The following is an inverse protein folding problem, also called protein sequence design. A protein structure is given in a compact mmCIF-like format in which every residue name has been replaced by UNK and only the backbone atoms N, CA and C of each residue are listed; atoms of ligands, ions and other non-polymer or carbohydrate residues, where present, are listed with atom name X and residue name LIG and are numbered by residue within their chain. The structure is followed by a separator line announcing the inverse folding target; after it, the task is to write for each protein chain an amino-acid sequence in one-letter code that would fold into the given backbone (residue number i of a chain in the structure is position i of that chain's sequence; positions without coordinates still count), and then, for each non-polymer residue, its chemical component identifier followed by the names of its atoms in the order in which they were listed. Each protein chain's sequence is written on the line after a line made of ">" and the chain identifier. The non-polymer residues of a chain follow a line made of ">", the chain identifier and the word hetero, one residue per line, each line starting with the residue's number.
data_IF_662077817245
#
_entry.id   IF_662077817245
#
_cell.length_a   1.000
_cell.length_b   1.000
_cell.length_c   1.000
_cell.angle_alpha   90.00
_cell.angle_beta   90.00
_cell.angle_gamma   90.00
#
_symmetry.space_group_name_H-M   'P 1'
#
loop_
_entity.id
_entity.type
_entity.pdbx_description
1 polymer ?
#
# COMPACT_ATOMS: atom_id res chain seq x y z
N UNK A 1 11.58 -38.17 -22.38
CA UNK A 1 12.49 -37.77 -21.25
C UNK A 1 12.39 -36.42 -21.19
N UNK A 2 11.90 -35.97 -19.99
CA UNK A 2 12.32 -34.23 -19.53
C UNK A 2 13.84 -34.19 -19.78
N UNK A 3 14.05 -32.89 -20.10
CA UNK A 3 15.53 -32.60 -20.47
C UNK A 3 16.00 -31.80 -18.98
N UNK A 4 16.70 -32.34 -18.23
CA UNK A 4 16.83 -32.02 -16.99
C UNK A 4 17.84 -30.26 -16.87
N UNK A 5 18.44 -30.22 -17.61
CA UNK A 5 19.54 -29.29 -17.53
C UNK A 5 18.40 -28.07 -18.37
N UNK A 6 17.58 -28.31 -19.45
CA UNK A 6 16.24 -27.28 -19.77
C UNK A 6 15.66 -26.68 -18.66
N UNK A 7 15.17 -27.55 -18.19
CA UNK A 7 13.95 -27.55 -16.31
C UNK A 7 15.30 -26.89 -15.46
N UNK A 8 16.21 -26.87 -15.28
CA UNK A 8 17.10 -26.14 -14.37
C UNK A 8 17.26 -24.78 -15.01
N UNK A 9 17.20 -24.51 -16.32
CA UNK A 9 17.44 -23.30 -17.00
C UNK A 9 16.18 -22.36 -16.47
N UNK A 10 15.17 -23.05 -16.91
CA UNK A 10 13.98 -22.05 -16.95
C UNK A 10 13.47 -22.45 -15.76
N UNK A 11 13.76 -22.71 -14.30
CA UNK A 11 13.78 -22.74 -13.21
C UNK A 11 14.31 -21.89 -13.00
N UNK A 12 15.96 -21.08 -12.93
CA UNK A 12 16.25 -19.94 -12.88
C UNK A 12 16.02 -18.95 -13.19
N UNK A 13 15.71 -19.06 -14.15
CA UNK A 13 15.17 -17.68 -15.37
C UNK A 13 14.00 -17.17 -14.41
N UNK A 14 12.68 -18.43 -14.32
CA UNK A 14 11.93 -18.14 -13.47
C UNK A 14 11.89 -17.72 -12.07
N UNK A 15 13.09 -17.54 -11.18
CA UNK A 15 13.43 -17.31 -10.26
C UNK A 15 14.14 -15.86 -10.26
N UNK A 16 15.06 -15.82 -11.19
CA UNK A 16 15.48 -14.04 -11.52
C UNK A 16 14.40 -13.05 -11.85
N UNK A 17 13.18 -13.61 -13.18
CA UNK A 17 12.22 -13.52 -13.13
C UNK A 17 11.03 -12.67 -12.07
N UNK A 18 11.04 -13.46 -10.48
CA UNK A 18 10.31 -13.25 -10.12
C UNK A 18 11.00 -12.50 -9.12
N UNK A 19 12.54 -12.44 -8.74
CA UNK A 19 13.28 -11.60 -7.44
C UNK A 19 13.15 -10.08 -8.57
N UNK A 20 13.20 -9.72 -9.85
CA UNK A 20 13.33 -8.69 -10.49
C UNK A 20 11.64 -8.17 -10.65
N UNK A 21 10.60 -8.96 -10.59
CA UNK A 21 9.48 -8.56 -10.16
C UNK A 21 9.13 -7.85 -8.88
N UNK A 22 9.09 -8.84 -8.00
CA UNK A 22 9.74 -8.63 -6.40
C UNK A 22 10.52 -6.99 -6.20
N UNK A 23 11.34 -6.97 -7.01
CA UNK A 23 12.60 -5.53 -6.46
C UNK A 23 11.70 -4.12 -7.05
N UNK A 24 11.12 -4.30 -8.23
CA UNK A 24 10.39 -3.56 -9.36
C UNK A 24 9.19 -3.22 -8.27
N UNK A 25 8.46 -4.21 -8.08
CA UNK A 25 7.04 -3.86 -6.93
C UNK A 25 7.32 -2.73 -6.08
N UNK A 26 8.57 -3.62 -4.95
CA UNK A 26 8.97 -2.38 -4.27
C UNK A 26 9.25 -1.43 -3.97
N UNK A 27 10.15 -0.92 -5.11
CA UNK A 27 10.03 -0.06 -5.60
C UNK A 27 9.31 1.07 -5.86
N UNK A 28 8.24 0.40 -6.41
CA UNK A 28 6.69 0.97 -7.02
C UNK A 28 6.61 1.46 -5.25
N UNK A 29 6.27 0.69 -4.42
CA UNK A 29 5.57 0.83 -3.25
C UNK A 29 5.79 2.21 -2.25
N UNK A 30 7.52 2.33 -2.33
CA UNK A 30 8.39 3.20 -1.68
C UNK A 30 8.00 4.53 -2.58
N UNK A 31 7.82 4.48 -4.02
CA UNK A 31 7.96 5.77 -4.65
C UNK A 31 6.59 6.02 -3.63
N UNK A 32 5.46 5.15 -3.50
CA UNK A 32 3.71 5.56 -3.71
C UNK A 32 3.65 5.99 -2.07
N UNK A 33 4.00 5.54 -1.17
CA UNK A 33 4.86 6.02 0.12
C UNK A 33 5.06 7.40 0.29
N UNK A 34 6.03 7.48 -0.74
CA UNK A 34 6.58 8.86 -0.68
C UNK A 34 5.47 9.94 -1.10
N UNK A 35 4.83 9.83 -2.06
CA UNK A 35 3.82 10.75 -2.43
C UNK A 35 2.82 10.97 -1.76
N UNK A 36 2.81 9.69 -0.92
CA UNK A 36 1.16 9.52 0.24
C UNK A 36 1.28 10.98 1.38
N UNK A 37 2.81 10.30 1.67
CA UNK A 37 3.82 11.56 2.94
C UNK A 37 3.87 12.89 2.40
N UNK A 38 4.27 13.16 1.02
CA UNK A 38 4.15 14.50 0.96
C UNK A 38 2.82 14.80 0.99
N UNK A 39 1.61 14.47 0.75
CA UNK A 39 -0.22 14.59 0.21
C UNK A 39 -0.43 15.29 1.73
N UNK A 40 -0.23 13.85 2.44
CA UNK A 40 -0.81 13.89 3.85
C UNK A 40 -0.01 15.01 4.90
N UNK A 41 1.45 15.30 4.65
CA UNK A 41 1.85 16.80 5.26
C UNK A 41 0.73 18.09 4.68
N UNK A 42 0.09 18.09 4.11
CA UNK A 42 -0.29 19.64 3.48
C UNK A 42 -2.12 18.99 3.80
N UNK A 43 -2.74 18.17 4.41
CA UNK A 43 -3.44 17.93 4.76
C UNK A 43 -4.08 19.03 5.60
N UNK A 44 -5.15 19.64 5.67
CA UNK A 44 -6.03 20.86 6.56
C UNK A 44 -6.28 20.35 7.65
N UNK A 45 -5.83 20.37 8.87
CA UNK A 45 -6.66 19.50 10.08
C UNK A 45 -8.15 18.98 9.93
N UNK A 46 -8.68 20.13 9.58
CA UNK A 46 -10.32 19.52 9.73
C UNK A 46 -10.90 18.77 8.47
N UNK A 47 -9.83 18.98 7.78
CA UNK A 47 -10.34 18.03 6.89
C UNK A 47 -9.87 16.66 6.91
N UNK A 48 -8.86 15.94 7.83
CA UNK A 48 -8.38 14.50 7.79
C UNK A 48 -9.76 13.56 8.03
N UNK A 49 -10.55 13.68 8.48
CA UNK A 49 -11.53 12.98 9.11
C UNK A 49 -12.21 12.67 7.68
N UNK A 50 -12.61 13.21 6.74
CA UNK A 50 -12.70 13.35 5.15
C UNK A 50 -12.22 12.49 4.20
N UNK A 51 -10.62 12.80 4.58
CA UNK A 51 -9.50 11.95 4.04
C UNK A 51 -9.61 10.10 4.16
N UNK A 52 -10.02 10.25 5.76
CA UNK A 52 -9.74 9.09 6.39
C UNK A 52 -11.41 8.02 5.87
N UNK A 53 -12.61 9.14 5.55
CA UNK A 53 -13.91 8.31 5.34
C UNK A 53 -13.32 7.88 3.27
N UNK A 54 -12.72 9.14 3.16
CA UNK A 54 -12.83 8.37 1.64
C UNK A 54 -11.46 7.27 1.10
N UNK A 55 -11.00 7.23 2.17
CA UNK A 55 -9.55 6.24 2.27
C UNK A 55 -10.74 4.92 2.33
N UNK A 56 -11.46 4.92 3.33
CA UNK A 56 -12.32 3.41 3.96
C UNK A 56 -12.83 3.11 2.70
N UNK A 57 -13.76 4.07 2.15
CA UNK A 57 -14.71 3.98 1.14
C UNK A 57 -13.95 3.19 -0.51
N UNK A 58 -12.86 4.00 -0.31
CA UNK A 58 -11.99 3.52 -1.69
C UNK A 58 -11.38 2.35 -1.82
N UNK A 59 -10.92 2.11 -0.47
CA UNK A 59 -10.62 0.63 -0.13
C UNK A 59 -11.51 -0.56 -0.43
N UNK A 60 -12.58 -0.31 -0.11
CA UNK A 60 -14.07 -0.77 -0.16
C UNK A 60 -14.56 -1.12 -1.65
N UNK A 61 -14.68 -0.21 -2.36
CA UNK A 61 -14.47 -0.06 -3.84
C UNK A 61 -13.44 -0.93 -4.60
N UNK A 62 -12.53 -0.50 -4.35
CA UNK A 62 -11.14 -1.51 -5.08
C UNK A 62 -10.97 -2.75 -4.52
N UNK A 63 -11.24 -2.85 -3.28
CA UNK A 63 -11.10 -4.53 -2.64
C UNK A 63 -12.72 -5.16 -3.49
N UNK A 64 -13.17 -4.68 -3.51
CA UNK A 64 -14.59 -5.58 -4.37
C UNK A 64 -14.36 -5.85 -5.90
N UNK A 65 -13.40 -5.57 -6.29
CA UNK A 65 -12.79 -5.45 -7.80
C UNK A 65 -12.00 -7.04 -7.71
N UNK A 66 -11.78 -7.47 -6.63
CA UNK A 66 -10.42 -8.90 -6.38
C UNK A 66 -11.44 -9.83 -6.10
N UNK A 67 -10.96 -10.99 -6.82
CA UNK A 67 -11.18 -12.36 -6.31
C UNK A 67 -11.12 -12.04 -5.02
N UNK A 68 -11.77 -13.17 -3.70
CA UNK A 68 -11.86 -12.84 -2.16
C UNK A 68 -10.39 -13.60 -1.84
N UNK A 69 -10.11 -14.88 -2.86
CA UNK A 69 -8.76 -15.54 -2.28
C UNK A 69 -7.32 -14.29 -2.18
N UNK A 70 -7.69 -13.30 -2.91
CA UNK A 70 -6.71 -12.29 -3.28
C UNK A 70 -6.72 -11.03 -2.72
N UNK A 71 -8.00 -10.69 -1.68
CA UNK A 71 -8.42 -9.78 -0.54
C UNK A 71 -7.77 -9.89 0.46
N UNK A 72 -6.57 -8.76 1.06
CA UNK A 72 -5.47 -8.94 2.04
C UNK A 72 -5.74 -7.79 3.22
N UNK A 73 -6.99 -8.18 3.79
CA UNK A 73 -7.39 -6.41 4.61
C UNK A 73 -6.05 -6.16 5.39
N UNK A 74 -5.60 -6.31 5.74
CA UNK A 74 -4.20 -6.52 6.95
C UNK A 74 -3.11 -5.68 6.59
N UNK A 75 -3.11 -5.56 5.02
CA UNK A 75 -2.05 -4.83 4.22
C UNK A 75 -2.89 -3.42 4.31
N UNK A 76 -3.90 -2.99 3.76
CA UNK A 76 -4.61 -1.69 3.88
C UNK A 76 -5.22 -1.05 5.20
N UNK A 77 -5.28 -1.93 6.67
CA UNK A 77 -5.45 -1.86 7.46
C UNK A 77 -4.45 -1.09 8.34
N UNK A 78 -2.79 -0.80 7.90
CA UNK A 78 -1.75 -0.09 8.24
C UNK A 78 -1.88 0.73 7.48
N UNK A 79 -2.55 1.34 6.58
CA UNK A 79 -2.76 2.76 5.94
C UNK A 79 -3.89 3.42 6.85
N UNK A 80 -4.82 2.73 7.56
CA UNK A 80 -6.16 3.21 8.04
C UNK A 80 -5.33 3.43 9.62
N UNK A 81 -4.40 2.89 10.68
CA UNK A 81 -3.78 3.18 11.61
C UNK A 81 -2.72 4.52 11.22
N UNK A 82 -2.04 4.34 10.05
CA UNK A 82 -1.47 5.73 10.09
C UNK A 82 -2.04 7.05 9.59
N UNK A 83 -2.87 6.97 9.36
CA UNK A 83 -4.19 8.35 9.23
C UNK A 83 -4.87 8.51 10.29
N UNK A 84 -5.31 7.66 10.88
CA UNK A 84 -6.26 7.54 12.41
C UNK A 84 -4.74 8.50 13.43
N UNK A 85 -3.12 8.02 13.51
CA UNK A 85 -2.16 8.63 13.54
C UNK A 85 -1.94 9.81 13.53
N UNK A 86 -1.89 10.23 12.34
CA UNK A 86 -2.26 11.55 12.07
C UNK A 86 -3.00 12.34 12.11
N UNK A 87 -3.92 11.84 12.66
CA UNK A 87 -5.63 12.98 12.85
C UNK A 87 -5.28 12.89 14.70
N UNK A 88 -4.88 12.30 15.42
CA UNK A 88 -4.39 12.60 16.53
C UNK A 88 -2.97 13.27 16.83
N UNK A 89 -2.46 13.84 16.09
CA UNK A 89 -1.09 14.56 16.22
C UNK A 89 -1.56 16.01 15.66
N UNK A 90 -2.10 15.89 14.73
CA UNK A 90 -3.15 17.32 14.44
C UNK A 90 -3.86 17.68 15.47
N UNK A 91 -4.64 17.16 15.80
CA UNK A 91 -5.61 17.49 17.31
C UNK A 91 -5.29 17.75 18.38
N UNK A 92 -3.57 17.27 18.67
CA UNK A 92 -3.02 17.78 19.81
C UNK A 92 -2.21 18.86 19.14
N UNK A 93 -1.90 19.25 18.06
CA UNK A 93 -1.52 20.39 17.62
C UNK A 93 -1.96 21.95 17.93
N UNK A 94 -3.17 21.64 17.70
CA UNK A 94 -4.31 22.67 17.63
C UNK A 94 -4.43 23.38 19.00
N UNK A 95 -3.95 25.09 19.17
CA UNK A 95 -3.61 25.27 20.13
C UNK A 95 -5.15 25.57 20.40
N UNK A 96 -5.42 25.30 22.01
CA UNK A 96 -7.01 25.75 22.47
C UNK A 96 -7.79 26.63 21.97
N UNK A 97 -9.20 26.97 21.93
CA UNK A 97 -9.93 27.52 21.07
C UNK A 97 -10.14 28.46 21.92
#
# INVERSE_FOLDING_TARGET
>A
MHDPEKFQQETIKAITDLQNMLAQNQSRLLAQSAVLRAVLTQIHPDRIHQVIEEFDTGVDQLAAQLDPKYQRPKYWEEWAELLQDLQERMKKAQPPA
#
